data_IF_990587311476
#
_entry.id   IF_990587311476
#
_cell.length_a   1.000
_cell.length_b   1.000
_cell.length_c   1.000
_cell.angle_alpha   90.00
_cell.angle_beta   90.00
_cell.angle_gamma   90.00
#
_symmetry.space_group_name_H-M   'P 1'
#
loop_
_entity.id
_entity.type
_entity.pdbx_description
1 polymer ?
#
# COMPACT_ATOMS: atom_id res chain seq x y z
N UNK A 1 -34.85 -6.79 -43.94
CA UNK A 1 -34.00 -5.94 -44.20
C UNK A 1 -33.89 -4.45 -43.33
N UNK A 2 -34.44 -4.17 -42.67
CA UNK A 2 -34.23 -3.37 -41.75
C UNK A 2 -33.12 -3.31 -40.76
N UNK A 3 -32.70 -4.64 -40.35
CA UNK A 3 -32.48 -4.78 -39.02
C UNK A 3 -30.89 -5.25 -38.63
N UNK A 4 -30.16 -5.25 -40.15
CA UNK A 4 -29.06 -5.54 -40.72
C UNK A 4 -28.08 -4.12 -40.80
N UNK A 5 -28.89 -3.09 -41.11
CA UNK A 5 -27.84 -1.53 -41.59
C UNK A 5 -27.71 -0.81 -39.75
N UNK A 6 -28.26 -1.73 -38.70
CA UNK A 6 -28.04 -0.53 -37.53
C UNK A 6 -27.46 -1.26 -36.72
N UNK A 7 -26.49 -2.71 -37.11
CA UNK A 7 -25.42 -2.91 -36.31
C UNK A 7 -24.08 -2.66 -36.42
N UNK A 8 -23.28 -1.83 -37.61
CA UNK A 8 -22.18 -1.34 -37.62
C UNK A 8 -22.24 0.33 -37.51
N UNK A 9 -23.30 0.90 -37.17
CA UNK A 9 -23.43 2.21 -36.16
C UNK A 9 -23.15 2.38 -34.61
N UNK A 10 -23.17 1.18 -33.93
CA UNK A 10 -22.96 0.62 -33.08
C UNK A 10 -21.92 0.59 -32.38
N UNK A 11 -20.79 -0.62 -33.32
CA UNK A 11 -19.59 -0.95 -33.29
C UNK A 11 -18.74 0.61 -33.08
N UNK A 12 -19.32 1.24 -33.93
CA UNK A 12 -18.36 2.61 -34.06
C UNK A 12 -18.42 3.29 -33.11
N UNK A 13 -19.46 4.05 -32.41
CA UNK A 13 -19.84 4.60 -31.53
C UNK A 13 -19.83 3.97 -30.28
N UNK A 14 -19.38 2.83 -29.95
CA UNK A 14 -18.45 1.84 -28.85
C UNK A 14 -16.85 2.23 -28.99
N UNK A 15 -16.71 2.38 -30.06
CA UNK A 15 -15.31 2.22 -30.46
C UNK A 15 -14.58 3.58 -30.26
N UNK A 16 -15.06 4.80 -30.13
CA UNK A 16 -15.05 6.57 -30.13
C UNK A 16 -14.79 6.30 -28.35
N UNK A 17 -16.07 5.75 -27.96
CA UNK A 17 -16.48 4.90 -26.37
C UNK A 17 -14.69 4.53 -25.91
N UNK A 18 -14.99 3.73 -26.01
CA UNK A 18 -13.49 3.09 -25.53
C UNK A 18 -12.19 4.21 -26.00
N UNK A 19 -12.30 4.57 -27.19
CA UNK A 19 -11.13 5.28 -27.38
C UNK A 19 -10.97 6.75 -26.79
N UNK A 20 -12.08 7.15 -26.32
CA UNK A 20 -12.42 8.71 -25.71
C UNK A 20 -11.63 8.32 -24.46
N UNK A 21 -12.36 7.17 -23.84
CA UNK A 21 -12.40 6.44 -22.81
C UNK A 21 -10.57 6.06 -22.38
N UNK A 22 -9.95 5.44 -22.90
CA UNK A 22 -8.97 5.25 -23.08
C UNK A 22 -7.81 6.63 -22.97
N UNK A 23 -8.54 7.50 -23.81
CA UNK A 23 -7.25 8.77 -24.27
C UNK A 23 -7.36 9.54 -22.83
N UNK A 24 -8.90 9.10 -22.32
CA UNK A 24 -9.22 10.21 -20.85
C UNK A 24 -8.06 9.30 -19.73
N UNK A 25 -8.07 8.02 -19.90
CA UNK A 25 -7.33 7.21 -18.87
C UNK A 25 -6.25 7.43 -18.76
N UNK A 26 -5.49 7.47 -19.83
CA UNK A 26 -4.14 8.11 -20.32
C UNK A 26 -3.53 9.71 -19.95
N UNK A 27 -4.60 10.45 -19.93
CA UNK A 27 -4.32 12.06 -20.01
C UNK A 27 -5.05 11.96 -18.43
N UNK A 28 -5.62 11.38 -17.72
CA UNK A 28 -5.60 11.49 -16.40
C UNK A 28 -4.64 10.61 -15.43
N UNK A 29 -3.74 9.76 -16.12
CA UNK A 29 -2.77 8.83 -15.33
C UNK A 29 -1.61 9.53 -15.70
N UNK A 30 -0.76 9.42 -14.50
CA UNK A 30 0.18 10.73 -14.47
C UNK A 30 1.68 10.30 -15.42
N UNK A 31 1.08 9.07 -16.49
CA UNK A 31 2.43 8.11 -17.14
C UNK A 31 3.16 9.17 -17.73
N UNK A 32 3.32 10.46 -17.90
CA UNK A 32 3.51 11.08 -18.50
C UNK A 32 4.79 12.64 -17.46
N UNK A 33 5.32 11.98 -16.44
CA UNK A 33 6.26 12.39 -15.48
C UNK A 33 7.59 12.11 -15.83
N UNK A 34 8.21 13.07 -16.18
CA UNK A 34 9.51 12.51 -16.64
C UNK A 34 10.62 13.11 -16.16
N UNK A 35 10.39 12.75 -14.57
CA UNK A 35 11.20 13.23 -13.28
C UNK A 35 12.22 12.00 -12.96
N UNK A 36 13.51 12.28 -12.53
CA UNK A 36 14.62 10.91 -12.12
C UNK A 36 13.91 10.08 -11.65
N UNK A 37 13.19 9.96 -10.96
CA UNK A 37 12.14 9.04 -9.74
C UNK A 37 11.68 8.34 -10.50
N UNK A 38 10.66 9.12 -11.36
CA UNK A 38 9.45 8.41 -12.21
C UNK A 38 10.17 7.28 -13.43
N UNK A 39 11.23 8.05 -13.32
CA UNK A 39 11.65 7.21 -14.65
C UNK A 39 12.64 6.22 -13.98
N UNK A 40 13.02 6.57 -12.96
CA UNK A 40 13.85 5.11 -12.65
C UNK A 40 12.94 3.94 -12.06
N UNK A 41 11.67 4.83 -11.30
CA UNK A 41 10.91 3.64 -11.06
C UNK A 41 10.21 2.27 -12.01
N UNK A 42 9.91 3.26 -13.02
CA UNK A 42 9.33 2.88 -14.33
C UNK A 42 10.33 1.79 -15.24
N UNK A 43 11.64 2.56 -14.98
CA UNK A 43 12.59 1.32 -15.69
C UNK A 43 13.36 0.68 -14.82
N UNK A 44 12.78 0.47 -13.80
CA UNK A 44 13.61 -0.02 -12.58
C UNK A 44 14.75 -0.08 -12.50
N UNK A 45 15.79 0.99 -12.82
CA UNK A 45 17.23 1.16 -12.88
C UNK A 45 17.71 1.19 -11.57
N UNK A 46 17.03 1.54 -10.62
CA UNK A 46 17.03 1.72 -9.06
C UNK A 46 18.03 0.62 -8.52
N UNK A 47 17.24 -0.41 -9.70
CA UNK A 47 17.57 -2.03 -8.82
C UNK A 47 19.56 -1.83 -8.92
N UNK A 48 19.53 -1.38 -9.98
CA UNK A 48 21.44 -1.37 -10.15
C UNK A 48 22.12 -1.00 -9.00
N UNK A 49 21.86 -0.23 -7.87
CA UNK A 49 22.14 0.01 -6.59
C UNK A 49 21.87 -0.53 -5.62
N UNK A 50 20.73 -0.62 -5.66
CA UNK A 50 19.90 -0.88 -4.44
C UNK A 50 19.58 -2.35 -4.58
N UNK A 51 19.29 -2.98 -3.07
CA UNK A 51 18.94 -4.74 -3.37
C UNK A 51 17.27 -4.58 -3.07
N UNK A 52 16.75 -3.42 -2.63
CA UNK A 52 15.39 -3.38 -2.58
C UNK A 52 15.00 -2.02 -2.35
N UNK A 53 13.26 -1.79 -3.37
CA UNK A 53 13.01 -0.86 -3.27
C UNK A 53 12.74 0.56 -2.26
N UNK A 54 12.65 -0.46 -0.86
CA UNK A 54 12.91 0.09 0.62
C UNK A 54 13.82 0.79 0.56
N UNK A 55 15.32 0.35 0.45
CA UNK A 55 16.54 1.09 0.31
C UNK A 55 16.52 2.37 -0.34
N UNK A 56 16.07 1.92 -1.44
CA UNK A 56 16.42 3.11 -2.56
C UNK A 56 15.36 4.49 -1.96
N UNK A 57 13.89 4.00 -1.67
CA UNK A 57 12.95 5.17 -1.26
C UNK A 57 13.37 5.65 0.36
N UNK A 58 14.79 5.04 0.84
CA UNK A 58 15.26 5.42 2.05
C UNK A 58 16.35 6.36 1.97
N UNK A 59 17.19 6.25 0.37
CA UNK A 59 18.07 7.51 0.10
C UNK A 59 17.09 8.20 -0.62
N UNK A 60 16.09 8.77 -1.30
CA UNK A 60 15.57 9.37 -1.86
C UNK A 60 15.00 10.21 -0.84
N UNK A 61 14.44 9.93 0.07
CA UNK A 61 14.11 10.60 1.45
C UNK A 61 15.17 11.03 2.48
N UNK A 62 16.19 10.58 2.57
CA UNK A 62 17.75 10.98 3.21
C UNK A 62 18.12 12.59 2.63
N UNK A 63 17.87 12.16 1.22
CA UNK A 63 18.67 13.08 0.14
C UNK A 63 17.24 14.38 0.20
N UNK A 64 16.27 14.10 0.72
CA UNK A 64 15.24 15.35 0.39
C UNK A 64 15.31 16.55 1.51
N UNK A 65 15.34 17.56 1.42
CA UNK A 65 15.12 18.51 2.22
C UNK A 65 13.88 18.40 3.33
N UNK A 66 12.65 18.35 2.49
CA UNK A 66 11.72 17.84 3.31
C UNK A 66 11.33 16.62 3.86
N UNK A 67 11.96 15.80 3.68
CA UNK A 67 12.45 14.59 3.79
C UNK A 67 10.88 13.25 3.51
N UNK A 68 10.73 14.11 2.64
CA UNK A 68 9.19 13.66 1.48
C UNK A 68 9.58 14.01 0.33
N UNK A 69 9.10 12.45 -0.80
CA UNK A 69 9.14 12.15 -1.84
C UNK A 69 8.05 12.35 -2.85
N UNK A 70 7.66 12.07 -3.86
CA UNK A 70 6.53 11.99 -4.97
C UNK A 70 6.79 11.37 -6.05
N UNK A 71 6.26 10.15 -5.75
CA UNK A 71 6.28 8.84 -6.97
C UNK A 71 5.40 9.25 -7.98
N UNK A 72 5.01 10.63 -8.66
CA UNK A 72 4.14 11.05 -9.70
C UNK A 72 3.44 9.85 -10.45
N UNK A 73 3.61 8.81 -10.92
CA UNK A 73 3.79 7.94 -11.99
C UNK A 73 2.40 6.71 -11.32
N UNK A 74 2.95 6.76 -9.81
CA UNK A 74 1.86 5.94 -8.85
C UNK A 74 0.97 6.99 -8.40
N UNK A 75 0.90 7.55 -8.26
CA UNK A 75 0.67 9.45 -7.72
C UNK A 75 0.73 9.11 -5.83
N UNK A 76 1.51 8.26 -5.60
CA UNK A 76 1.97 8.45 -4.20
C UNK A 76 2.75 9.42 -3.63
N UNK A 77 2.63 9.97 -2.30
CA UNK A 77 3.76 10.81 -1.01
C UNK A 77 4.01 9.53 -0.54
N UNK A 78 5.61 9.62 -0.57
CA UNK A 78 6.00 9.18 1.11
C UNK A 78 7.01 9.96 1.39
N UNK A 79 6.93 9.62 2.85
CA UNK A 79 7.39 10.48 3.76
C UNK A 79 8.09 10.03 5.04
N UNK A 80 9.20 10.74 5.76
CA UNK A 80 10.07 10.26 6.81
C UNK A 80 9.99 11.28 7.78
N UNK A 81 9.31 12.44 7.25
CA UNK A 81 9.24 13.63 8.24
C UNK A 81 8.53 13.38 9.67
N UNK A 82 9.08 13.43 10.62
CA UNK A 82 8.00 13.18 11.92
C UNK A 82 7.16 13.59 12.41
N UNK A 83 6.71 15.35 11.43
CA UNK A 83 5.65 16.14 12.19
C UNK A 83 4.42 15.66 10.80
N UNK A 84 4.62 15.01 9.78
CA UNK A 84 3.94 14.51 8.52
C UNK A 84 3.46 13.24 9.19
N UNK A 85 4.28 12.76 9.48
CA UNK A 85 3.95 10.91 10.41
C UNK A 85 2.64 11.57 11.39
N UNK A 86 3.07 12.28 12.67
CA UNK A 86 2.27 12.66 13.70
C UNK A 86 1.36 12.98 13.36
N UNK A 87 0.94 14.21 12.03
CA UNK A 87 -0.21 14.42 11.71
C UNK A 87 -1.25 13.51 10.83
N UNK A 88 -0.57 12.37 9.77
CA UNK A 88 -1.39 11.67 9.61
C UNK A 88 -1.90 10.48 10.78
N UNK A 89 -1.26 10.19 11.77
CA UNK A 89 -1.31 8.79 12.46
C UNK A 89 -1.95 9.47 13.71
N UNK A 90 -1.82 10.28 14.43
CA UNK A 90 -2.22 10.80 15.53
C UNK A 90 -3.28 12.29 15.33
N UNK A 91 -3.01 13.21 14.70
CA UNK A 91 -3.79 14.78 14.29
C UNK A 91 -4.89 14.19 13.64
N UNK A 92 -4.66 14.02 12.25
CA UNK A 92 -5.82 13.58 11.36
C UNK A 92 -5.98 12.13 10.74
N UNK A 93 -5.86 11.26 12.04
CA UNK A 93 -6.00 10.38 11.35
C UNK A 93 -7.34 9.68 10.49
N UNK A 94 -8.35 10.30 10.68
CA UNK A 94 -9.32 10.06 10.21
C UNK A 94 -9.55 10.57 8.76
N UNK A 95 -8.75 10.74 7.97
CA UNK A 95 -8.50 11.69 6.55
C UNK A 95 -7.11 10.57 6.00
N UNK A 96 -6.68 9.60 6.87
CA UNK A 96 -5.73 8.72 6.29
C UNK A 96 -6.22 7.49 6.28
N UNK A 97 -7.43 7.14 5.59
CA UNK A 97 -7.73 5.28 5.71
C UNK A 97 -7.04 4.57 4.74
N UNK A 98 -7.19 3.48 5.01
CA UNK A 98 -6.34 2.79 4.15
C UNK A 98 -6.76 2.23 2.59
N UNK A 99 -8.23 2.61 3.04
CA UNK A 99 -9.11 2.51 1.33
C UNK A 99 -8.85 1.26 0.80
N UNK A 100 -9.61 1.25 -0.05
CA UNK A 100 -10.58 0.38 -0.86
C UNK A 100 -9.73 -0.23 -1.32
N UNK A 101 -8.01 0.10 -1.94
CA UNK A 101 -7.32 -0.73 -2.84
C UNK A 101 -6.22 -2.23 -1.54
N UNK A 102 -6.33 -1.31 -0.39
CA UNK A 102 -5.77 -2.08 0.77
C UNK A 102 -6.00 -3.41 1.13
N UNK A 103 -7.73 -2.79 1.20
CA UNK A 103 -8.76 -4.26 1.50
C UNK A 103 -9.27 -4.88 0.12
N UNK A 104 -8.79 -4.22 -0.82
CA UNK A 104 -9.11 -5.63 -2.10
C UNK A 104 -7.74 -6.67 -2.38
N UNK A 105 -6.66 -6.04 -1.87
CA UNK A 105 -5.53 -6.62 -1.98
C UNK A 105 -4.98 -8.22 -1.00
N UNK A 106 -5.61 -7.30 -0.14
CA UNK A 106 -5.22 -8.16 1.60
C UNK A 106 -6.73 -8.75 2.17
N UNK A 107 -7.50 -9.00 1.20
CA UNK A 107 -9.04 -8.78 1.24
C UNK A 107 -9.04 -10.45 2.12
N UNK A 108 -8.62 -11.09 0.74
CA UNK A 108 -8.95 -12.81 0.34
C UNK A 108 -8.22 -13.41 1.54
N UNK A 109 -7.22 -12.51 1.92
CA UNK A 109 -6.00 -13.49 3.03
C UNK A 109 -6.01 -12.72 4.78
N UNK A 110 -6.87 -11.40 4.66
CA UNK A 110 -6.90 -11.31 6.03
C UNK A 110 -8.19 -10.76 6.52
N UNK A 111 -9.34 -10.87 5.72
CA UNK A 111 -10.62 -10.59 5.71
C UNK A 111 -11.01 -9.31 5.79
N UNK A 112 -11.74 -9.18 6.43
CA UNK A 112 -12.36 -7.49 7.33
C UNK A 112 -11.48 -7.88 8.95
N UNK A 113 -10.50 -7.96 8.87
CA UNK A 113 -9.87 -8.25 10.42
C UNK A 113 -9.33 -6.70 10.59
N UNK A 114 -8.37 -6.01 11.80
CA UNK A 114 -7.88 -5.43 11.80
C UNK A 114 -6.86 -4.56 10.96
N UNK A 115 -6.38 -5.23 10.10
CA UNK A 115 -5.48 -4.70 8.99
C UNK A 115 -5.98 -4.21 7.89
N UNK A 116 -7.35 -4.35 7.29
CA UNK A 116 -8.14 -4.05 6.27
C UNK A 116 -9.33 -2.98 6.42
N UNK A 117 -9.73 -3.21 7.88
CA UNK A 117 -11.14 -2.19 8.06
C UNK A 117 -10.48 -0.70 8.75
N UNK A 118 -11.24 -0.09 8.20
CA UNK A 118 -11.22 1.81 9.29
C UNK A 118 -11.92 2.45 9.91
N UNK A 119 -11.39 3.67 10.15
CA UNK A 119 -12.32 4.17 11.37
C UNK A 119 -12.79 4.03 12.21
N UNK A 120 -13.97 3.68 12.62
CA UNK A 120 -14.28 3.39 13.88
C UNK A 120 -14.57 1.56 13.99
N UNK A 121 -14.65 1.07 13.11
CA UNK A 121 -13.82 -0.13 13.17
C UNK A 121 -13.08 -0.66 13.36
N UNK A 122 -11.94 -0.28 12.63
CA UNK A 122 -10.37 0.27 13.11
C UNK A 122 -10.30 0.04 14.78
N UNK A 123 -11.05 1.54 14.99
CA UNK A 123 -10.51 1.31 16.90
C UNK A 123 -11.04 0.51 17.63
N UNK A 124 -12.70 -0.18 17.31
CA UNK A 124 -13.17 -0.63 18.08
C UNK A 124 -12.23 -2.39 18.09
N UNK A 125 -11.92 -2.81 17.12
CA UNK A 125 -10.93 -3.99 16.85
C UNK A 125 -9.70 -3.97 17.08
N UNK A 126 -8.69 -2.38 17.65
CA UNK A 126 -7.58 -2.45 18.39
C UNK A 126 -7.75 -2.41 19.77
N UNK A 127 -8.51 -2.01 19.91
CA UNK A 127 -9.22 -1.68 21.73
C UNK A 127 -9.15 -3.27 21.97
N UNK A 128 -10.14 -3.73 21.46
CA UNK A 128 -10.42 -5.17 21.91
C UNK A 128 -8.78 -5.70 21.74
N UNK A 129 -8.30 -6.14 20.55
CA UNK A 129 -7.04 -6.78 20.45
C UNK A 129 -6.13 -6.10 21.53
N UNK A 130 -5.75 -5.21 21.45
CA UNK A 130 -4.59 -4.44 23.09
C UNK A 130 -5.01 -5.17 23.74
N UNK A 131 -6.57 -5.28 24.76
CA UNK A 131 -6.81 -5.43 25.83
C UNK A 131 -6.28 -7.13 25.48
N UNK A 132 -6.87 -8.05 24.74
CA UNK A 132 -6.76 -9.48 24.56
C UNK A 132 -5.41 -9.79 25.06
N UNK A 133 -4.29 -9.01 23.92
CA UNK A 133 -3.51 -9.68 24.08
C UNK A 133 -1.98 -8.56 24.82
N UNK A 134 -2.78 -7.40 25.52
CA UNK A 134 -1.81 -6.85 26.90
C UNK A 134 -1.92 -7.77 28.04
N UNK A 135 -3.50 -8.77 28.05
CA UNK A 135 -3.46 -9.76 29.24
C UNK A 135 -2.13 -10.58 29.85
N UNK A 136 -1.88 -10.30 30.91
CA UNK A 136 -0.69 -11.23 32.07
C UNK A 136 -0.83 -12.93 31.71
N UNK A 137 -1.73 -13.41 31.20
CA UNK A 137 -1.94 -14.62 30.89
C UNK A 137 -1.83 -15.07 29.50
N UNK A 138 -2.11 -14.38 28.32
CA UNK A 138 -1.48 -14.18 26.83
C UNK A 138 0.41 -14.31 27.15
N UNK A 139 0.85 -13.09 27.22
CA UNK A 139 1.93 -12.83 27.67
C UNK A 139 3.00 -13.70 28.52
N UNK A 140 2.52 -14.04 29.57
CA UNK A 140 3.26 -15.44 30.06
C UNK A 140 3.55 -16.84 29.10
N UNK A 141 1.99 -17.08 29.11
CA UNK A 141 1.93 -18.11 27.95
C UNK A 141 2.77 -17.88 26.50
N UNK A 142 2.68 -16.59 26.22
CA UNK A 142 3.77 -16.58 24.63
C UNK A 142 5.38 -16.55 25.00
N UNK A 143 5.51 -16.13 26.18
CA UNK A 143 6.92 -16.16 26.80
C UNK A 143 7.19 -17.58 27.31
N UNK A 144 6.62 -18.38 27.65
CA UNK A 144 6.81 -19.70 27.69
C UNK A 144 7.08 -20.93 26.64
N UNK A 145 6.16 -20.30 25.38
CA UNK A 145 6.20 -21.41 24.22
C UNK A 145 7.83 -20.34 23.68
N UNK A 146 7.70 -18.97 23.62
CA UNK A 146 9.07 -18.77 23.22
C UNK A 146 10.19 -19.59 23.61
N UNK A 147 10.34 -19.46 24.92
CA UNK A 147 11.37 -19.88 25.71
C UNK A 147 11.67 -21.77 25.62
N UNK A 148 10.62 -22.32 25.39
CA UNK A 148 10.73 -23.60 25.06
C UNK A 148 11.15 -24.05 23.64
N UNK A 149 10.44 -23.36 22.67
CA UNK A 149 11.04 -22.89 20.98
C UNK A 149 12.48 -23.44 20.96
N UNK A 150 12.84 -22.09 21.75
CA UNK A 150 14.41 -22.00 21.93
C UNK A 150 15.09 -22.77 22.57
N UNK A 151 15.30 -23.48 23.75
CA UNK A 151 15.54 -24.35 24.60
C UNK A 151 15.35 -25.70 23.69
N UNK A 152 14.10 -25.91 23.29
CA UNK A 152 13.91 -27.65 22.39
C UNK A 152 14.68 -27.46 20.86
N UNK A 153 14.49 -26.70 19.91
CA UNK A 153 14.46 -26.58 18.81
C UNK A 153 15.62 -25.71 18.21
N UNK A 154 15.80 -24.17 18.50
CA UNK A 154 16.66 -23.19 18.30
C UNK A 154 18.21 -23.93 18.78
N UNK A 155 18.07 -23.66 20.25
CA UNK A 155 19.52 -24.39 20.35
C UNK A 155 20.26 -25.62 19.91
N UNK A 156 19.49 -26.36 20.48
CA UNK A 156 20.02 -27.78 19.27
C UNK A 156 20.69 -27.80 17.88
N UNK A 157 19.86 -26.89 17.10
CA UNK A 157 20.52 -26.54 15.25
C UNK A 157 21.46 -25.91 16.19
N UNK A 158 22.65 -25.02 16.81
CA UNK A 158 23.23 -24.05 16.88
C UNK A 158 24.57 -25.04 17.85
N UNK A 159 24.33 -26.37 18.52
CA UNK A 159 24.99 -27.08 19.05
C UNK A 159 26.05 -28.49 18.39
#
# INVERSE_FOLDING_TARGET
PLLQSLQPSFGFIFFFIISFSLLLFFLRHKFWCNCDICHSYLTSSWSLEFNNLCDWYAHLLQKSPSQTIHIHVLGNTITANPNNVEYMLKTQFKNYPKGKPFSMILGDLLGRGIFNVDGDSWSFQRRKVSLELGSISIRSYAFDIVATEIRCRLLPLLS
#
